data_IF_629196110690
#
_entry.id   IF_629196110690
#
_cell.length_a   1.000
_cell.length_b   1.000
_cell.length_c   1.000
_cell.angle_alpha   90.00
_cell.angle_beta   90.00
_cell.angle_gamma   90.00
#
_symmetry.space_group_name_H-M   'P 1'
#
loop_
_entity.id
_entity.type
_entity.pdbx_description
1 polymer ?
#
# COMPACT_ATOMS: atom_id res chain seq x y z
N UNK A 1 17.11 0.81 0.30
CA UNK A 1 15.48 1.59 0.38
C UNK A 1 15.47 2.13 -0.32
N UNK A 2 13.79 2.22 -0.97
CA UNK A 2 13.40 3.13 -1.74
C UNK A 2 13.52 4.44 -0.62
N UNK A 3 13.71 5.93 -1.65
CA UNK A 3 12.80 6.99 -0.73
C UNK A 3 12.19 7.52 -1.12
N UNK A 4 11.18 8.14 -0.43
CA UNK A 4 9.93 8.52 -0.46
C UNK A 4 10.44 9.93 -1.49
N UNK A 5 9.17 10.87 -2.46
CA UNK A 5 9.70 12.02 -2.89
C UNK A 5 9.31 12.89 -1.43
N UNK A 6 9.63 14.35 -1.47
CA UNK A 6 9.18 14.88 -0.19
C UNK A 6 7.83 15.08 -0.32
N UNK A 7 6.80 15.00 -0.93
CA UNK A 7 5.71 15.50 -1.05
C UNK A 7 5.11 14.16 -0.29
N UNK A 8 5.28 13.16 -0.42
CA UNK A 8 4.75 11.61 -0.24
C UNK A 8 4.93 11.88 0.93
N UNK A 9 6.18 11.60 1.92
CA UNK A 9 6.43 11.97 3.31
C UNK A 9 5.62 13.05 4.00
N UNK A 10 5.75 14.02 3.64
CA UNK A 10 4.48 14.61 3.94
C UNK A 10 2.97 14.33 4.44
N UNK A 11 2.64 13.75 3.15
CA UNK A 11 1.05 12.97 3.20
C UNK A 11 1.23 12.04 3.93
N UNK A 12 2.02 11.25 3.82
CA UNK A 12 2.44 9.90 4.73
C UNK A 12 2.25 10.27 6.13
N UNK A 13 3.07 11.28 6.75
CA UNK A 13 3.14 11.52 7.66
C UNK A 13 2.03 12.10 8.11
N UNK A 14 1.06 12.76 7.74
CA UNK A 14 -0.22 13.20 7.92
C UNK A 14 -1.18 12.15 7.96
N UNK A 15 -1.16 11.31 7.04
CA UNK A 15 -1.85 9.98 7.26
C UNK A 15 -1.99 9.38 8.45
N UNK A 16 -0.58 9.10 9.04
CA UNK A 16 -0.40 8.16 9.73
C UNK A 16 -0.90 8.30 11.12
N UNK A 17 -1.84 7.39 12.16
CA UNK A 17 -1.22 8.35 13.61
C UNK A 17 -0.17 8.17 14.29
N UNK A 18 -0.27 8.61 15.17
CA UNK A 18 0.94 9.78 16.29
C UNK A 18 1.84 8.50 16.09
N UNK A 19 1.26 7.29 16.98
CA UNK A 19 2.47 5.93 17.29
C UNK A 19 1.99 4.63 16.23
N UNK A 20 1.47 5.18 14.62
CA UNK A 20 1.79 3.94 13.40
C UNK A 20 2.99 4.17 13.56
N UNK A 21 3.33 2.65 12.89
CA UNK A 21 4.57 2.15 12.53
C UNK A 21 4.71 1.69 11.05
N UNK A 22 5.45 2.51 10.12
CA UNK A 22 5.71 2.08 8.79
C UNK A 22 6.54 0.57 9.04
N UNK A 23 6.07 -0.34 8.38
CA UNK A 23 6.50 -1.99 7.82
C UNK A 23 7.45 -2.07 6.92
N UNK A 24 6.42 -1.85 5.56
CA UNK A 24 6.64 -2.04 4.40
C UNK A 24 6.18 -1.18 3.46
N UNK A 25 7.51 -0.90 2.43
CA UNK A 25 6.67 0.08 1.64
C UNK A 25 7.21 -0.48 0.06
N UNK A 26 5.97 -0.52 -0.63
CA UNK A 26 6.25 -0.80 -2.08
C UNK A 26 5.89 -0.16 -2.74
N UNK A 27 7.00 0.76 -3.46
CA UNK A 27 6.41 1.72 -4.98
C UNK A 27 5.91 0.77 -6.18
N UNK A 28 4.90 1.69 -6.83
CA UNK A 28 4.16 1.14 -7.49
C UNK A 28 4.44 2.64 -8.67
N UNK A 29 3.68 2.41 -10.28
CA UNK A 29 3.76 3.13 -10.74
C UNK A 29 2.46 4.36 -10.83
N UNK A 30 2.75 5.39 -10.09
CA UNK A 30 2.12 6.67 -9.72
C UNK A 30 1.48 6.70 -8.24
N UNK A 31 1.62 5.51 -7.54
CA UNK A 31 1.43 5.34 -6.18
C UNK A 31 2.38 4.39 -5.12
N UNK A 32 2.54 4.79 -4.08
CA UNK A 32 3.09 4.02 -3.13
C UNK A 32 2.19 2.75 -2.28
N UNK A 33 2.64 1.45 -1.84
CA UNK A 33 1.61 0.73 -1.07
C UNK A 33 2.33 0.64 0.46
N UNK A 34 1.50 1.30 0.89
CA UNK A 34 2.17 0.97 2.94
C UNK A 34 1.45 0.35 3.78
N UNK A 35 2.44 -0.42 4.13
CA UNK A 35 1.83 -1.67 5.23
C UNK A 35 2.95 -0.83 6.38
N UNK A 36 1.51 -0.49 7.20
CA UNK A 36 1.94 -0.16 8.84
C UNK A 36 1.53 -1.43 9.71
N UNK A 37 1.72 -1.17 10.91
CA UNK A 37 1.01 -1.97 12.33
C UNK A 37 -0.25 -2.57 12.29
N UNK A 38 -1.08 -1.54 11.58
CA UNK A 38 -2.39 -1.60 12.02
C UNK A 38 -3.13 -1.57 10.30
N UNK A 39 -2.89 -1.50 9.17
CA UNK A 39 -3.51 -1.17 7.92
C UNK A 39 -2.45 -1.24 6.92
N UNK A 40 -3.31 -1.35 5.89
CA UNK A 40 -2.56 -0.84 4.40
C UNK A 40 -2.96 0.51 3.53
N UNK A 41 -2.09 1.27 3.44
CA UNK A 41 -2.30 2.38 2.93
C UNK A 41 -1.89 2.46 1.17
N UNK A 42 -3.28 2.58 0.32
CA UNK A 42 -2.20 3.14 -1.05
C UNK A 42 -2.45 4.80 -1.52
N UNK A 43 -1.06 5.59 -1.46
CA UNK A 43 -0.82 6.66 -1.78
C UNK A 43 -0.67 7.01 -3.37
N UNK A 44 -1.53 7.50 -3.56
CA UNK A 44 -1.49 7.90 -4.93
C UNK A 44 -0.61 9.62 -5.35
N UNK A 45 0.23 9.24 -6.31
CA UNK A 45 0.73 10.76 -6.65
C UNK A 45 -0.52 11.74 -6.62
N UNK A 46 0.04 12.93 -6.20
CA UNK A 46 -0.81 14.63 -5.85
C UNK A 46 -2.04 13.79 -5.06
N UNK A 47 -1.66 13.05 -3.95
CA UNK A 47 -2.70 12.95 -2.87
C UNK A 47 -2.73 13.81 -2.16
N UNK A 48 -1.64 14.54 -1.85
CA UNK A 48 -1.75 16.11 -0.87
C UNK A 48 -2.72 16.96 -1.40
N UNK A 49 -3.81 17.06 -2.70
CA UNK A 49 -4.37 17.91 -3.56
C UNK A 49 -5.95 16.87 -4.02
N UNK A 50 -5.57 15.62 -3.49
CA UNK A 50 -7.04 14.89 -3.66
C UNK A 50 -6.99 14.12 -2.31
N UNK A 51 -7.07 14.46 -1.02
CA UNK A 51 -6.73 13.59 0.29
C UNK A 51 -8.22 12.61 0.33
N UNK A 52 -9.32 12.69 -0.08
CA UNK A 52 -10.45 11.70 -0.24
C UNK A 52 -10.03 10.59 -1.35
N UNK A 53 -9.22 10.71 -2.36
CA UNK A 53 -9.71 9.57 -3.37
C UNK A 53 -8.10 9.30 -3.36
N UNK A 54 -6.78 10.40 -3.35
CA UNK A 54 -5.51 9.78 -3.12
C UNK A 54 -5.18 9.13 -2.33
N UNK A 55 -5.41 8.87 -1.19
CA UNK A 55 -5.53 8.24 0.34
C UNK A 55 -6.38 7.01 0.23
N UNK A 56 -6.11 5.76 -0.24
CA UNK A 56 -7.08 4.95 0.84
C UNK A 56 -6.45 3.65 1.64
N UNK A 57 -7.44 3.60 2.47
CA UNK A 57 -6.73 2.34 3.56
C UNK A 57 -7.25 1.68 3.96
N UNK A 58 -7.01 0.36 4.11
CA UNK A 58 -7.68 -0.63 4.19
C UNK A 58 -7.15 -1.55 5.69
N UNK A 59 -8.18 -2.13 6.33
CA UNK A 59 -8.33 -2.55 7.44
C UNK A 59 -7.38 -3.94 7.15
N UNK A 60 -6.30 -4.13 8.50
CA UNK A 60 -5.91 -5.95 7.82
C UNK A 60 -6.92 -6.45 8.90
N UNK A 61 -7.56 -7.06 8.04
CA UNK A 61 -8.59 -8.03 8.39
C UNK A 61 -8.79 -9.08 7.44
N UNK A 62 -9.24 -10.05 7.64
CA UNK A 62 -9.34 -11.54 6.60
C UNK A 62 -10.41 -11.13 4.96
N UNK A 63 -11.06 -9.91 5.10
CA UNK A 63 -11.91 -9.49 3.72
C UNK A 63 -10.77 -8.64 2.92
N UNK A 64 -9.67 -8.25 3.63
CA UNK A 64 -8.15 -7.77 2.76
C UNK A 64 -7.71 -8.68 2.13
N UNK A 65 -7.51 -8.40 0.43
CA UNK A 65 -7.25 -9.45 -0.03
C UNK A 65 -6.53 -8.49 -1.07
N UNK A 66 -5.02 -9.19 -1.40
CA UNK A 66 -3.88 -8.13 -2.26
C UNK A 66 -3.76 -9.76 -3.38
N UNK A 67 -3.71 -8.86 -4.60
CA UNK A 67 -3.37 -10.05 -5.58
C UNK A 67 -2.28 -9.38 -6.54
N UNK A 68 -1.48 -10.11 -6.97
CA UNK A 68 -0.79 -9.92 -7.36
C UNK A 68 -0.65 -10.67 -9.07
N UNK A 69 -0.73 -9.63 -10.53
CA UNK A 69 -0.70 -10.62 -11.58
C UNK A 69 0.32 -10.26 -12.35
N UNK A 70 1.40 -10.82 -11.98
CA UNK A 70 2.73 -10.88 -12.78
C UNK A 70 3.19 -10.24 -13.76
N UNK A 71 2.18 -11.08 -14.71
CA UNK A 71 2.25 -10.73 -16.37
C UNK A 71 2.16 -9.50 -16.80
N UNK A 72 1.34 -9.13 -15.99
CA UNK A 72 0.78 -7.61 -16.32
C UNK A 72 1.30 -6.60 -15.47
N UNK A 73 1.72 -7.26 -14.19
CA UNK A 73 2.47 -6.30 -13.55
C UNK A 73 1.26 -5.32 -12.62
N UNK A 74 0.38 -5.95 -12.39
CA UNK A 74 -0.82 -5.11 -11.84
C UNK A 74 -1.02 -6.00 -10.58
N UNK A 75 -1.13 -5.09 -9.16
CA UNK A 75 -1.62 -5.32 -7.83
C UNK A 75 -2.75 -4.85 -7.77
N UNK A 76 -3.79 -5.55 -7.35
CA UNK A 76 -4.80 -5.31 -6.92
C UNK A 76 -5.72 -5.43 -5.44
N UNK A 77 -6.10 -4.73 -4.60
CA UNK A 77 -6.05 -4.47 -3.14
C UNK A 77 -7.83 -4.77 -3.22
N UNK A 78 -8.34 -5.44 -2.40
CA UNK A 78 -9.85 -5.32 -2.35
C UNK A 78 -9.82 -5.48 -1.40
N UNK A 79 -11.17 -5.16 -0.77
CA UNK A 79 -11.68 -5.40 1.22
C UNK A 79 -12.66 -4.46 0.68
N UNK A 80 -14.17 -5.00 1.30
CA UNK A 80 -15.42 -4.56 1.94
C UNK A 80 -15.86 -4.04 0.63
N UNK A 81 -16.29 -4.80 -0.80
CA UNK A 81 -16.60 -3.77 -1.80
C UNK A 81 -15.80 -2.83 -2.59
N UNK A 82 -14.72 -2.38 -1.98
CA UNK A 82 -13.82 -1.30 -2.44
C UNK A 82 -12.87 -2.27 -3.01
N UNK A 83 -12.58 -1.86 -4.05
CA UNK A 83 -11.19 -2.61 -5.02
C UNK A 83 -10.46 -1.21 -5.93
N UNK A 84 -9.50 -1.59 -5.65
CA UNK A 84 -8.23 -0.76 -6.74
C UNK A 84 -6.90 -1.26 -6.65
N UNK A 85 -6.38 -0.52 -8.16
CA UNK A 85 -5.67 -1.48 -8.88
C UNK A 85 -4.53 -0.46 -8.95
N UNK A 86 -3.48 -1.00 -9.18
CA UNK A 86 -2.08 -0.67 -9.82
C UNK A 86 -1.12 -1.30 -9.99
N UNK A 87 -0.39 -0.62 -11.07
CA UNK A 87 0.44 -1.15 -11.99
C UNK A 87 1.82 -0.84 -11.13
N UNK A 88 2.55 -2.26 -10.91
CA UNK A 88 4.23 -1.84 -10.78
C UNK A 88 5.33 -2.05 -11.61
N UNK A 89 6.66 -1.36 -11.52
CA UNK A 89 8.11 -1.61 -12.20
C UNK A 89 8.53 -3.20 -11.83
N UNK A 90 8.86 -3.86 -12.84
CA UNK A 90 9.66 -4.98 -12.71
C UNK A 90 10.56 -5.01 -11.12
N UNK A 91 11.49 -3.93 -11.23
CA UNK A 91 12.35 -3.80 -10.05
C UNK A 91 12.01 -3.55 -9.40
N UNK A 92 10.37 -3.17 -8.51
CA UNK A 92 9.77 -3.31 -7.75
C UNK A 92 8.86 -4.68 -6.95
N UNK A 93 9.05 -5.82 -8.12
CA UNK A 93 7.88 -6.87 -7.66
C UNK A 93 8.37 -7.59 -6.46
N UNK A 94 9.95 -7.75 -6.27
CA UNK A 94 9.93 -7.80 -4.94
C UNK A 94 9.72 -7.44 -3.83
N UNK A 95 9.95 -6.27 -3.47
CA UNK A 95 9.05 -5.39 -2.63
C UNK A 95 7.68 -5.83 -2.66
N UNK A 96 6.90 -5.76 -3.79
CA UNK A 96 5.18 -6.23 -3.68
C UNK A 96 5.27 -7.27 -3.26
N UNK A 97 6.20 -8.21 -3.48
CA UNK A 97 5.87 -9.60 -3.27
C UNK A 97 5.99 -9.96 -1.50
N UNK A 98 7.20 -9.25 -0.71
CA UNK A 98 7.35 -9.16 0.60
C UNK A 98 6.15 -8.21 1.43
N UNK A 99 5.54 -7.57 0.63
CA UNK A 99 4.42 -6.82 1.42
C UNK A 99 3.53 -7.91 1.49
N UNK A 100 2.95 -8.50 0.56
CA UNK A 100 1.44 -9.34 0.58
C UNK A 100 2.23 -10.51 1.35
N UNK A 101 3.23 -11.15 1.19
CA UNK A 101 3.87 -12.33 2.65
C UNK A 101 3.35 -11.62 3.65
N UNK A 102 4.16 -10.47 4.35
CA UNK A 102 3.85 -10.19 5.55
C UNK A 102 2.72 -9.44 6.06
N UNK A 103 1.41 -8.92 4.66
CA UNK A 103 0.37 -9.04 5.04
C UNK A 103 -0.53 -10.15 5.48
N UNK A 104 -0.02 -11.19 4.40
CA UNK A 104 -1.31 -12.70 4.60
C UNK A 104 -0.38 -13.17 6.18
N UNK A 105 0.87 -13.12 6.58
CA UNK A 105 1.20 -13.39 7.76
C UNK A 105 0.61 -12.83 8.83
N UNK A 106 0.03 -11.66 8.50
CA UNK A 106 -0.61 -10.64 9.47
C UNK A 106 -2.19 -11.21 9.84
N UNK A 107 -2.59 -11.07 8.86
CA UNK A 107 -3.97 -11.43 8.69
C UNK A 107 -4.66 -13.17 9.63
N UNK A 108 -3.34 -14.29 8.88
CA UNK A 108 -3.73 -15.48 9.18
C UNK A 108 -3.19 -15.81 10.03
N UNK A 109 -2.21 -15.12 11.14
CA UNK A 109 -1.11 -16.05 11.87
C UNK A 109 -1.91 -15.54 13.21
N UNK A 110 -3.03 -15.54 13.52
CA UNK A 110 -3.97 -15.29 14.55
C UNK A 110 -5.03 -16.56 14.72
#
# INVERSE_FOLDING_TARGET
MHDLSEPARVVLAGALDEDENVDVLAPAVGSILVLTDRRLIVLRQGAESRPMTGIQSFALDRDLEVRIAPTIKQVTVASSGRAISVFMRREHLGDVESLVAELRRRIYAA
#
